data_IF_812244225019
#
_entry.id   IF_812244225019
#
_cell.length_a   1.000
_cell.length_b   1.000
_cell.length_c   1.000
_cell.angle_alpha   90.00
_cell.angle_beta   90.00
_cell.angle_gamma   90.00
#
_symmetry.space_group_name_H-M   'P 1'
#
loop_
_entity.id
_entity.type
_entity.pdbx_description
1 polymer ?
#
# COMPACT_ATOMS: atom_id res chain seq x y z
N UNK A 1 5.05 14.71 3.70
CA UNK A 1 4.22 13.95 2.67
C UNK A 1 4.22 12.50 3.14
N UNK A 2 3.38 11.85 3.03
CA UNK A 2 3.72 10.03 3.18
C UNK A 2 3.71 9.27 2.19
N UNK A 3 4.35 7.96 2.45
CA UNK A 3 4.08 7.37 1.32
C UNK A 3 3.53 5.80 1.93
N UNK A 4 2.82 5.41 1.35
CA UNK A 4 1.97 4.06 1.54
C UNK A 4 2.68 3.13 0.33
N UNK A 5 3.44 2.20 1.00
CA UNK A 5 4.16 0.80 0.44
C UNK A 5 3.48 -0.08 0.40
N UNK A 6 3.49 -0.95 -0.02
CA UNK A 6 2.91 -2.44 0.14
C UNK A 6 4.42 -3.15 -0.08
N UNK A 7 4.60 -3.92 1.10
CA UNK A 7 5.66 -5.62 0.91
C UNK A 7 4.61 -6.76 1.03
N UNK A 8 5.41 -7.70 0.38
CA UNK A 8 4.62 -9.02 0.31
C UNK A 8 5.66 -10.22 0.40
N UNK A 9 6.41 -10.19 1.71
CA UNK A 9 7.43 -11.12 1.67
C UNK A 9 6.37 -12.93 2.07
N UNK A 10 7.30 -13.93 1.44
CA UNK A 10 6.70 -15.70 1.57
C UNK A 10 7.50 -15.69 2.44
N UNK A 11 6.78 -15.95 4.04
CA UNK A 11 7.62 -16.68 5.50
C UNK A 11 7.45 -18.52 5.27
N UNK A 12 8.45 -18.76 4.82
CA UNK A 12 8.56 -20.19 4.75
C UNK A 12 8.82 -20.69 6.18
N UNK A 13 7.30 -21.24 6.72
CA UNK A 13 7.04 -22.51 8.03
C UNK A 13 7.99 -23.38 7.91
N UNK A 14 9.12 -23.95 8.57
CA UNK A 14 9.59 -25.15 8.75
C UNK A 14 9.02 -25.54 9.98
N UNK A 15 8.38 -26.87 9.66
CA UNK A 15 7.69 -27.73 11.38
C UNK A 15 6.97 -28.97 10.60
N UNK A 16 7.69 -29.84 10.42
CA UNK A 16 6.94 -30.94 9.48
C UNK A 16 6.87 -30.80 7.98
N UNK A 17 6.68 -31.87 7.03
CA UNK A 17 6.96 -32.86 6.30
C UNK A 17 5.85 -31.78 5.32
N UNK A 18 5.01 -30.90 5.38
CA UNK A 18 4.36 -30.38 4.58
C UNK A 18 4.83 -29.04 4.51
N UNK A 19 5.16 -28.52 3.67
CA UNK A 19 5.85 -26.85 3.64
C UNK A 19 4.66 -26.44 2.84
N UNK A 20 4.02 -25.48 4.36
CA UNK A 20 2.84 -24.66 3.58
C UNK A 20 3.31 -23.06 3.76
N UNK A 21 3.57 -22.65 2.64
CA UNK A 21 4.12 -21.38 2.32
C UNK A 21 3.23 -20.40 2.89
N UNK A 22 3.23 -19.18 3.76
CA UNK A 22 2.63 -18.52 4.22
C UNK A 22 3.13 -17.56 4.06
N UNK A 23 2.38 -16.57 2.76
CA UNK A 23 2.38 -14.81 2.15
C UNK A 23 1.65 -14.30 3.58
N UNK A 24 2.80 -12.85 3.74
CA UNK A 24 2.33 -12.14 4.91
C UNK A 24 2.76 -10.75 4.06
N UNK A 25 1.38 -10.22 4.53
CA UNK A 25 1.57 -8.61 3.78
C UNK A 25 1.58 -7.80 4.94
N UNK A 26 2.52 -6.45 4.55
CA UNK A 26 3.15 -5.67 5.00
C UNK A 26 2.79 -4.35 4.37
N UNK A 27 1.72 -3.35 5.09
CA UNK A 27 1.86 -2.04 4.72
C UNK A 27 2.60 -1.20 5.47
N UNK A 28 3.12 -0.55 4.82
CA UNK A 28 4.76 0.51 5.76
C UNK A 28 4.20 1.60 5.13
N UNK A 29 3.82 2.69 5.79
CA UNK A 29 3.88 4.00 6.16
C UNK A 29 4.86 4.73 6.68
N UNK A 30 6.01 5.51 4.96
CA UNK A 30 7.14 6.26 5.59
C UNK A 30 7.02 7.92 5.57
N UNK A 31 7.43 8.71 5.97
CA UNK A 31 7.47 10.02 5.69
C UNK A 31 9.00 10.00 4.65
N UNK A 32 8.54 10.59 3.44
CA UNK A 32 9.03 10.74 1.93
C UNK A 32 10.73 11.99 2.73
N UNK A 33 10.23 12.85 3.08
CA UNK A 33 11.44 13.43 3.46
C UNK A 33 12.64 13.07 4.50
N UNK A 34 11.83 12.18 5.57
CA UNK A 34 12.75 12.52 6.70
C UNK A 34 13.60 10.35 6.19
N UNK A 35 12.33 9.84 5.47
CA UNK A 35 12.80 8.64 5.57
C UNK A 35 12.18 7.38 6.93
N UNK A 36 11.47 8.64 7.75
CA UNK A 36 11.24 7.45 8.95
C UNK A 36 9.94 6.53 8.63
N UNK A 37 9.98 5.71 9.27
CA UNK A 37 8.70 4.65 9.09
C UNK A 37 7.79 5.21 10.44
N UNK A 38 6.91 5.47 9.44
CA UNK A 38 5.65 5.94 10.69
C UNK A 38 4.87 5.25 11.54
N UNK A 39 4.12 4.01 10.41
CA UNK A 39 3.29 3.14 10.84
C UNK A 39 3.89 1.76 9.97
N UNK A 40 3.78 0.16 10.96
CA UNK A 40 3.61 -0.79 9.78
C UNK A 40 2.37 -1.57 10.55
N UNK A 41 1.75 -2.17 9.56
CA UNK A 41 0.97 -3.08 9.87
C UNK A 41 1.00 -4.32 8.92
N UNK A 42 0.72 -5.55 9.58
CA UNK A 42 1.04 -6.40 9.12
C UNK A 42 -0.46 -7.61 9.19
N UNK A 43 -0.48 -8.36 7.75
CA UNK A 43 -1.27 -9.53 7.82
C UNK A 43 -1.72 -10.69 6.90
N UNK A 44 -2.41 -11.49 6.67
CA UNK A 44 -2.16 -12.84 6.10
C UNK A 44 -2.31 -12.33 4.70
N UNK A 45 -1.44 -12.97 3.49
CA UNK A 45 -1.31 -12.09 2.30
C UNK A 45 -2.33 -12.59 1.41
N UNK A 46 -3.58 -13.45 1.80
CA UNK A 46 -5.07 -13.65 0.85
C UNK A 46 -5.84 -12.69 1.39
N UNK A 47 -5.95 -11.69 2.03
CA UNK A 47 -6.23 -10.12 2.16
C UNK A 47 -6.18 -9.05 1.27
N UNK A 48 -7.16 -8.76 0.58
CA UNK A 48 -6.81 -7.54 -0.41
C UNK A 48 -6.16 -6.36 0.37
N UNK A 49 -5.66 -5.52 -0.42
CA UNK A 49 -4.55 -4.49 0.39
C UNK A 49 -5.39 -3.52 1.37
N UNK A 50 -6.55 -3.06 0.11
CA UNK A 50 -7.17 -1.68 0.59
C UNK A 50 -7.99 -2.12 1.61
N UNK A 51 -8.40 -3.50 2.44
CA UNK A 51 -9.14 -4.11 3.38
C UNK A 51 -7.97 -4.32 4.89
N UNK A 52 -6.32 -3.98 4.10
CA UNK A 52 -5.36 -4.39 5.24
C UNK A 52 -5.31 -2.36 5.64
N UNK A 53 -5.44 -1.59 4.76
CA UNK A 53 -5.43 0.00 5.05
C UNK A 53 -6.79 0.09 5.83
N UNK A 54 -7.72 -0.50 5.89
CA UNK A 54 -9.26 0.13 6.57
C UNK A 54 -8.80 -0.56 7.92
N UNK A 55 -8.19 -1.88 7.98
CA UNK A 55 -7.91 -2.49 9.69
C UNK A 55 -6.87 -1.96 10.16
N UNK A 56 -6.13 -1.39 9.65
CA UNK A 56 -4.73 -0.22 9.67
C UNK A 56 -4.73 0.94 11.15
N UNK A 57 -6.35 1.36 10.65
CA UNK A 57 -6.77 2.42 11.07
C UNK A 57 -5.85 3.74 11.34
N UNK A 58 -4.73 3.92 10.36
CA UNK A 58 -4.00 4.74 10.44
C UNK A 58 -4.52 6.22 10.57
N UNK A 59 -4.36 7.27 10.73
CA UNK A 59 -4.79 8.34 10.75
C UNK A 59 -3.70 9.58 10.49
N UNK A 60 -4.22 9.63 9.07
CA UNK A 60 -2.80 10.68 8.51
C UNK A 60 -4.16 11.87 8.65
N UNK A 61 -2.98 13.17 9.28
CA UNK A 61 -3.29 14.34 9.27
C UNK A 61 -3.79 15.01 7.84
N UNK A 62 -5.35 15.79 7.56
CA UNK A 62 -5.87 15.84 6.12
C UNK A 62 -5.39 16.60 6.07
N UNK A 63 -4.48 17.46 6.23
CA UNK A 63 -3.67 18.58 5.79
C UNK A 63 -2.01 17.68 4.79
N UNK A 64 -1.78 16.56 5.60
CA UNK A 64 -0.77 15.86 4.95
C UNK A 64 -1.06 14.97 3.15
N UNK A 65 -0.24 15.46 2.48
CA UNK A 65 -0.06 14.71 1.33
C UNK A 65 0.42 12.93 1.65
N UNK A 66 -0.82 11.97 0.46
CA UNK A 66 -0.42 10.67 0.70
C UNK A 66 -0.28 10.32 -0.53
N UNK A 67 0.65 9.98 -1.17
CA UNK A 67 1.17 9.32 -2.08
C UNK A 67 0.68 7.28 -1.92
N UNK A 68 0.18 7.31 -2.95
CA UNK A 68 0.08 5.50 -2.57
C UNK A 68 0.09 5.07 -4.01
N UNK A 69 -0.10 3.62 -4.44
CA UNK A 69 0.24 2.69 -5.64
C UNK A 69 -1.32 2.86 -5.99
N UNK A 70 -1.18 2.68 -7.06
CA UNK A 70 -2.82 2.26 -7.95
C UNK A 70 -3.62 0.84 -7.39
N UNK A 71 -2.89 0.12 -6.37
CA UNK A 71 -4.28 -0.66 -5.21
C UNK A 71 -4.65 -0.16 -4.79
N UNK A 72 -4.92 1.12 -3.99
CA UNK A 72 -5.23 1.88 -3.28
C UNK A 72 -6.27 2.78 -4.04
N UNK A 73 -7.47 2.39 -4.94
CA UNK A 73 -8.28 3.17 -5.61
C UNK A 73 -9.38 3.09 -4.91
N UNK A 74 -9.59 4.41 -4.61
CA UNK A 74 -11.04 5.23 -3.75
C UNK A 74 -10.26 5.46 -2.49
N UNK A 75 -8.89 5.38 -1.84
CA UNK A 75 -8.41 5.98 -0.72
C UNK A 75 -9.14 7.70 -0.44
N UNK A 76 -8.85 8.28 -1.58
CA UNK A 76 -9.70 10.04 -1.50
C UNK A 76 -11.08 9.89 -0.86
N UNK A 77 -11.64 9.05 -0.89
CA UNK A 77 -12.76 9.12 -0.05
C UNK A 77 -12.51 8.97 1.79
N UNK A 78 -11.36 8.54 2.26
CA UNK A 78 -10.81 8.19 3.31
C UNK A 78 -9.81 9.69 3.77
N UNK A 79 -8.97 9.77 2.63
CA UNK A 79 -8.35 10.94 2.56
C UNK A 79 -7.98 11.65 1.30
N UNK A 80 -8.47 13.17 1.49
CA UNK A 80 -8.88 13.76 0.16
C UNK A 80 -7.85 14.40 -0.56
N UNK A 81 -6.69 14.40 0.33
CA UNK A 81 -4.88 14.79 0.05
C UNK A 81 -4.48 13.44 -0.29
N UNK A 82 -4.88 12.66 -1.05
CA UNK A 82 -4.02 11.86 -1.56
C UNK A 82 -4.04 11.51 -2.97
N UNK A 83 -2.40 11.33 -3.39
CA UNK A 83 -2.02 11.61 -4.75
C UNK A 83 -2.07 9.99 -4.96
N UNK A 84 -2.81 9.05 -6.17
CA UNK A 84 -2.70 8.19 -6.80
C UNK A 84 -2.29 8.17 -8.67
N UNK A 85 -1.36 7.54 -8.94
CA UNK A 85 -0.22 7.63 -10.22
C UNK A 85 -1.33 7.01 -11.00
N UNK A 86 -1.45 7.77 -12.65
CA UNK A 86 -2.58 7.79 -13.44
C UNK A 86 -2.27 6.02 -13.85
N UNK A 87 -3.66 5.06 -13.78
CA UNK A 87 -4.09 3.94 -14.50
C UNK A 87 -4.32 3.90 -15.79
N UNK A 88 -3.62 3.39 -16.54
CA UNK A 88 -3.30 2.92 -17.98
C UNK A 88 -4.98 2.11 -18.14
N UNK A 89 -6.00 2.99 -19.00
CA UNK A 89 -6.54 1.40 -19.60
C UNK A 89 -7.04 1.43 -21.05
N UNK A 90 -7.98 0.62 -21.80
CA UNK A 90 -7.58 0.89 -22.94
C UNK A 90 -8.15 2.20 -23.59
N UNK A 91 -9.39 3.10 -23.12
CA UNK A 91 -9.61 4.02 -23.65
C UNK A 91 -8.67 5.54 -23.46
N UNK A 92 -8.41 5.54 -22.25
CA UNK A 92 -7.25 6.21 -21.76
C UNK A 92 -5.76 5.98 -21.64
N UNK A 93 -5.11 6.14 -22.66
CA UNK A 93 -3.58 5.33 -22.69
C UNK A 93 -2.36 6.34 -21.97
N UNK A 94 -1.66 6.15 -20.98
CA UNK A 94 -0.97 6.97 -20.31
C UNK A 94 0.40 7.84 -21.73
N UNK A 95 0.14 9.02 -21.39
CA UNK A 95 0.89 9.64 -22.51
C UNK A 95 2.70 9.33 -21.29
N UNK A 96 3.78 10.45 -22.42
CA UNK A 96 5.07 10.19 -22.15
C UNK A 96 5.24 10.84 -20.72
N UNK A 97 4.66 11.90 -20.39
CA UNK A 97 4.27 12.54 -18.74
C UNK A 97 4.30 11.74 -18.15
N UNK A 98 3.16 11.20 -18.05
CA UNK A 98 2.34 10.54 -16.82
C UNK A 98 3.16 8.94 -16.52
N UNK A 99 4.51 8.73 -17.18
CA UNK A 99 5.48 7.61 -17.24
C UNK A 99 6.78 7.57 -16.57
N UNK A 100 6.59 8.70 -16.35
CA UNK A 100 7.67 9.76 -15.55
C UNK A 100 8.42 9.81 -14.22
#
# INVERSE_FOLDING_TARGET
MVDILRKADGLKKSKSWRKNKLNLKALIVVDKKTHQVICTDFSNGKKHDFRLFKKSKILIHPKVEAITDTGYQGIQKIHNNSELPKKKSKKNPLTKNDKK
#
